data_IF_481810870223
#
_entry.id   IF_481810870223
#
_cell.length_a   1.000
_cell.length_b   1.000
_cell.length_c   1.000
_cell.angle_alpha   90.00
_cell.angle_beta   90.00
_cell.angle_gamma   90.00
#
_symmetry.space_group_name_H-M   'P 1'
#
loop_
_entity.id
_entity.type
_entity.pdbx_description
1 polymer ?
#
# COMPACT_ATOMS: atom_id res chain seq x y z
N UNK A 1 -33.43 58.00 46.59
CA UNK A 1 -32.67 57.11 46.26
C UNK A 1 -33.93 55.82 45.31
N UNK A 2 -33.29 56.61 43.61
CA UNK A 2 -33.76 55.50 43.16
C UNK A 2 -32.58 55.48 41.82
N UNK A 3 -31.72 54.69 41.65
CA UNK A 3 -30.97 54.44 40.48
C UNK A 3 -31.93 53.28 39.45
N UNK A 4 -31.67 53.94 37.97
CA UNK A 4 -32.54 53.18 37.58
C UNK A 4 -31.28 52.11 36.29
N UNK A 5 -30.84 51.29 37.07
CA UNK A 5 -30.05 50.54 36.10
C UNK A 5 -29.84 50.15 34.75
N UNK A 6 -29.01 50.75 33.81
CA UNK A 6 -28.59 50.43 32.63
C UNK A 6 -28.50 49.31 32.08
N UNK A 7 -29.73 48.28 31.40
CA UNK A 7 -29.08 47.25 31.42
C UNK A 7 -27.98 47.38 29.60
N UNK A 8 -27.17 46.55 29.94
CA UNK A 8 -26.06 46.16 29.52
C UNK A 8 -26.04 45.80 27.80
N UNK A 9 -25.05 46.53 27.28
CA UNK A 9 -25.01 46.12 25.71
C UNK A 9 -25.17 45.08 24.94
N UNK A 10 -24.60 44.03 25.89
CA UNK A 10 -24.55 42.70 25.22
C UNK A 10 -26.17 41.96 24.75
N UNK A 11 -27.20 42.35 25.79
CA UNK A 11 -28.59 42.25 25.16
C UNK A 11 -28.88 43.02 23.97
N UNK A 12 -28.52 44.12 23.63
CA UNK A 12 -28.53 44.72 22.38
C UNK A 12 -27.74 44.10 21.50
N UNK A 13 -27.02 43.70 21.16
CA UNK A 13 -26.28 43.08 20.45
C UNK A 13 -26.58 41.31 19.96
N UNK A 14 -27.31 40.95 21.02
CA UNK A 14 -27.76 39.38 20.92
C UNK A 14 -29.05 40.39 20.45
N UNK A 15 -29.96 40.59 20.26
CA UNK A 15 -31.04 41.37 19.69
C UNK A 15 -30.97 41.83 18.34
N UNK A 16 -29.41 42.42 17.89
CA UNK A 16 -29.22 43.06 16.82
C UNK A 16 -28.56 41.58 15.82
N UNK A 17 -28.34 40.62 16.05
CA UNK A 17 -27.62 39.43 15.91
C UNK A 17 -28.73 38.43 15.56
N UNK A 18 -30.24 38.54 16.50
CA UNK A 18 -30.89 37.23 16.30
C UNK A 18 -32.06 38.03 14.93
N UNK A 19 -32.48 39.51 14.49
CA UNK A 19 -32.68 39.55 14.03
C UNK A 19 -32.11 40.18 12.70
N UNK A 20 -30.77 39.95 12.63
CA UNK A 20 -29.88 39.87 11.11
C UNK A 20 -29.76 38.23 10.88
N UNK A 21 -30.27 37.57 11.87
CA UNK A 21 -30.10 35.73 11.33
C UNK A 21 -31.81 35.85 10.94
N UNK A 22 -32.69 36.20 11.58
CA UNK A 22 -33.92 36.21 11.19
C UNK A 22 -34.04 36.64 9.68
N UNK A 23 -33.85 37.93 9.61
CA UNK A 23 -33.48 38.75 8.37
C UNK A 23 -32.90 38.03 7.19
N UNK A 24 -31.35 36.92 7.03
CA UNK A 24 -31.29 36.09 6.52
C UNK A 24 -32.20 34.99 6.20
N UNK A 25 -33.15 34.55 6.63
CA UNK A 25 -33.88 33.37 6.36
C UNK A 25 -35.27 33.70 5.01
N UNK A 26 -35.92 35.32 5.14
CA UNK A 26 -36.74 35.53 4.54
C UNK A 26 -36.18 36.47 3.61
N UNK A 27 -35.79 35.95 2.67
CA UNK A 27 -36.36 37.08 1.26
C UNK A 27 -35.12 36.37 0.16
N UNK A 28 -36.02 35.00 -0.42
CA UNK A 28 -35.13 34.60 -1.02
C UNK A 28 -36.77 34.36 -2.28
N UNK A 29 -36.51 35.69 -2.56
CA UNK A 29 -37.67 36.28 -3.90
C UNK A 29 -36.52 37.25 -4.65
N UNK A 30 -35.35 36.58 -4.86
CA UNK A 30 -34.47 37.48 -5.92
C UNK A 30 -35.13 38.32 -6.97
N UNK A 31 -35.85 39.18 -6.90
CA UNK A 31 -36.31 39.97 -8.27
C UNK A 31 -35.59 39.42 -9.65
N UNK A 32 -36.11 38.52 -10.49
CA UNK A 32 -35.38 38.85 -11.59
C UNK A 32 -35.39 40.09 -12.45
N UNK A 33 -35.03 41.00 -11.95
CA UNK A 33 -34.68 42.26 -12.75
C UNK A 33 -33.89 42.81 -13.42
N UNK A 34 -33.91 42.64 -15.24
CA UNK A 34 -33.30 43.01 -15.28
C UNK A 34 -31.96 44.70 -14.96
N UNK A 35 -31.26 44.39 -15.07
CA UNK A 35 -30.60 45.65 -14.48
C UNK A 35 -31.23 47.14 -15.55
N UNK A 36 -31.22 47.82 -14.88
CA UNK A 36 -31.71 49.60 -15.15
C UNK A 36 -31.15 49.32 -16.71
N UNK A 37 -31.99 49.18 -17.76
CA UNK A 37 -31.42 49.16 -18.89
C UNK A 37 -30.55 50.93 -19.28
N UNK A 38 -30.85 52.10 -18.92
CA UNK A 38 -30.04 52.98 -18.86
C UNK A 38 -28.58 53.21 -18.37
N UNK A 39 -28.63 52.04 -17.24
CA UNK A 39 -26.99 51.66 -16.90
C UNK A 39 -26.45 51.39 -17.82
N UNK A 40 -26.47 50.49 -18.30
CA UNK A 40 -26.03 49.32 -19.34
C UNK A 40 -25.52 49.93 -20.64
N UNK A 41 -26.71 50.99 -20.92
CA UNK A 41 -26.71 52.33 -22.24
C UNK A 41 -25.60 53.49 -21.82
N UNK A 42 -26.15 53.79 -20.55
CA UNK A 42 -24.34 54.57 -19.65
C UNK A 42 -23.07 54.35 -19.89
N UNK A 43 -23.20 52.97 -19.11
CA UNK A 43 -21.54 52.39 -19.42
C UNK A 43 -20.88 52.18 -20.84
N UNK A 44 -21.77 51.87 -21.42
CA UNK A 44 -21.36 51.40 -23.30
C UNK A 44 -20.71 53.09 -24.02
N UNK A 45 -20.94 53.91 -23.32
CA UNK A 45 -20.80 55.39 -23.67
C UNK A 45 -19.08 55.44 -23.29
N UNK A 46 -19.13 55.16 -22.12
CA UNK A 46 -17.43 55.27 -21.73
C UNK A 46 -16.68 53.87 -22.07
N UNK A 47 -17.02 52.52 -21.71
CA UNK A 47 -16.55 51.65 -21.65
C UNK A 47 -17.36 50.45 -22.43
N UNK A 48 -16.04 49.80 -23.08
CA UNK A 48 -16.21 48.36 -23.38
C UNK A 48 -16.34 47.31 -22.26
N UNK A 49 -17.61 46.54 -22.28
CA UNK A 49 -18.07 45.97 -21.29
C UNK A 49 -17.87 44.04 -21.75
N UNK A 50 -17.37 43.46 -20.76
CA UNK A 50 -17.00 42.07 -21.25
C UNK A 50 -17.72 41.28 -20.22
N UNK A 51 -18.26 39.99 -20.10
CA UNK A 51 -18.34 39.02 -18.98
C UNK A 51 -17.67 38.90 -18.31
N UNK A 52 -17.38 38.17 -17.22
CA UNK A 52 -16.81 37.64 -16.46
C UNK A 52 -17.30 36.05 -15.54
N UNK A 53 -16.79 35.43 -15.75
CA UNK A 53 -17.28 34.16 -15.49
C UNK A 53 -18.36 34.53 -14.21
N UNK A 54 -17.41 35.40 -13.31
CA UNK A 54 -18.22 35.52 -11.67
C UNK A 54 -18.51 37.04 -11.65
N UNK A 55 -18.36 37.88 -12.72
CA UNK A 55 -19.11 39.56 -13.03
C UNK A 55 -18.53 40.20 -14.32
N UNK A 56 -18.19 41.58 -14.19
CA UNK A 56 -18.02 42.28 -15.63
C UNK A 56 -16.88 43.01 -15.80
N UNK A 57 -16.07 42.48 -16.69
CA UNK A 57 -14.72 44.02 -17.06
C UNK A 57 -15.22 44.80 -17.71
N UNK A 58 -14.48 46.10 -17.49
CA UNK A 58 -14.89 47.39 -17.66
C UNK A 58 -13.29 48.03 -18.58
N UNK A 59 -13.38 47.94 -20.05
CA UNK A 59 -12.51 48.51 -20.15
C UNK A 59 -12.89 50.03 -21.18
N UNK A 60 -11.88 51.29 -20.35
CA UNK A 60 -12.30 52.18 -20.69
C UNK A 60 -12.00 52.46 -22.13
N UNK A 61 -12.75 53.39 -23.29
CA UNK A 61 -12.64 53.68 -24.90
C UNK A 61 -11.86 54.65 -24.79
N UNK A 62 -11.66 55.87 -23.83
CA UNK A 62 -10.89 56.63 -23.94
C UNK A 62 -9.75 56.44 -22.58
N UNK A 63 -8.24 56.58 -23.06
CA UNK A 63 -7.63 56.68 -21.92
C UNK A 63 -7.85 57.44 -20.57
N UNK A 64 -8.84 58.07 -20.36
CA UNK A 64 -9.24 58.87 -18.77
C UNK A 64 -8.14 58.13 -18.06
N UNK A 65 -7.53 59.35 -17.14
CA UNK A 65 -6.72 58.54 -16.00
C UNK A 65 -5.78 57.60 -15.65
N UNK A 66 -5.39 57.43 -16.78
CA UNK A 66 -4.72 55.64 -16.92
C UNK A 66 -4.84 54.57 -16.24
N UNK A 67 -6.46 54.37 -16.42
CA UNK A 67 -6.90 53.06 -15.96
C UNK A 67 -7.22 52.69 -17.41
N UNK A 68 -6.34 51.19 -17.36
CA UNK A 68 -6.69 50.31 -18.33
C UNK A 68 -7.81 49.07 -17.94
N UNK A 69 -7.85 48.57 -17.04
CA UNK A 69 -9.08 47.58 -16.53
C UNK A 69 -9.77 47.90 -15.34
N UNK A 70 -11.17 47.88 -15.52
CA UNK A 70 -11.85 47.37 -14.16
C UNK A 70 -12.57 46.59 -13.67
N UNK A 71 -12.43 45.78 -12.98
CA UNK A 71 -13.22 44.72 -12.33
C UNK A 71 -13.97 44.75 -11.64
N UNK A 72 -15.39 44.09 -11.93
CA UNK A 72 -16.97 43.87 -10.56
C UNK A 72 -16.82 42.71 -10.50
N UNK A 73 -16.54 41.60 -9.54
CA UNK A 73 -16.90 40.41 -9.36
C UNK A 73 -17.14 40.65 -8.00
N UNK A 74 -18.07 39.56 -7.59
CA UNK A 74 -18.79 39.27 -6.16
C UNK A 74 -19.15 40.51 -5.29
N UNK A 75 -19.11 41.88 -6.11
CA UNK A 75 -19.49 43.26 -5.58
C UNK A 75 -17.98 43.91 -4.69
N UNK A 76 -16.65 43.68 -5.24
CA UNK A 76 -15.43 43.88 -5.05
C UNK A 76 -15.15 44.74 -6.64
N UNK A 77 -14.31 45.75 -6.10
CA UNK A 77 -14.42 46.82 -7.47
C UNK A 77 -11.82 46.67 -7.35
N UNK A 78 -11.89 45.75 -8.16
CA UNK A 78 -10.36 46.12 -8.56
C UNK A 78 -10.05 46.78 -10.01
N UNK A 79 -9.07 47.74 -9.56
CA UNK A 79 -8.50 48.39 -10.98
C UNK A 79 -7.06 48.32 -11.42
N UNK A 80 -6.87 48.42 -12.71
CA UNK A 80 -5.58 47.15 -12.91
C UNK A 80 -5.13 46.42 -12.10
N UNK A 81 -5.49 45.47 -11.45
CA UNK A 81 -5.75 44.67 -10.71
C UNK A 81 -5.22 44.68 -9.07
N UNK A 82 -5.87 46.05 -8.77
CA UNK A 82 -5.47 46.19 -7.13
C UNK A 82 -7.18 46.58 -6.78
N UNK A 83 -7.42 45.65 -5.95
CA UNK A 83 -8.79 46.47 -5.41
C UNK A 83 -8.97 47.48 -4.25
N UNK A 84 -9.62 48.03 -4.74
CA UNK A 84 -10.02 49.54 -4.34
C UNK A 84 -11.07 49.45 -3.01
N UNK A 85 -11.65 50.05 -2.13
CA UNK A 85 -12.75 50.73 -1.82
C UNK A 85 -13.35 51.58 -2.07
N UNK A 86 -14.38 51.42 -1.67
CA UNK A 86 -15.54 52.78 -2.47
C UNK A 86 -15.43 54.38 -2.08
N UNK A 87 -14.29 54.93 -1.08
CA UNK A 87 -13.89 56.20 -1.13
C UNK A 87 -12.28 55.93 -1.81
N UNK A 88 -11.89 55.20 -1.99
CA UNK A 88 -10.07 55.23 -2.82
C UNK A 88 -10.74 54.87 -4.83
N UNK A 89 -12.01 54.29 -4.69
CA UNK A 89 -12.68 54.23 -6.36
C UNK A 89 -13.26 55.81 -6.78
N UNK A 90 -13.53 56.59 -5.53
CA UNK A 90 -13.91 58.11 -5.78
C UNK A 90 -12.85 58.73 -6.03
N UNK A 91 -11.75 58.84 -5.47
CA UNK A 91 -10.46 59.53 -5.64
C UNK A 91 -10.02 59.18 -6.84
N UNK A 92 -9.56 57.90 -7.46
CA UNK A 92 -9.20 57.53 -8.63
C UNK A 92 -9.74 57.56 -9.63
N UNK A 93 -11.14 57.70 -9.79
CA UNK A 93 -11.89 57.59 -11.34
C UNK A 93 -12.72 58.91 -11.27
N UNK A 94 -13.08 59.75 -10.28
CA UNK A 94 -13.27 61.00 -10.11
C UNK A 94 -15.18 60.57 -10.80
N UNK A 95 -16.13 61.29 -11.27
CA UNK A 95 -16.78 61.22 -12.21
C UNK A 95 -17.52 59.93 -12.11
N UNK A 96 -16.66 58.91 -12.88
CA UNK A 96 -17.32 57.78 -13.53
C UNK A 96 -17.45 56.87 -12.01
N UNK A 97 -16.73 57.27 -11.01
CA UNK A 97 -16.89 56.19 -10.20
C UNK A 97 -18.19 56.53 -9.14
N UNK A 98 -19.45 56.98 -9.85
CA UNK A 98 -20.61 56.85 -9.36
C UNK A 98 -21.23 55.82 -10.22
N UNK A 99 -20.48 55.49 -11.24
CA UNK A 99 -20.98 54.00 -12.21
C UNK A 99 -21.00 52.96 -11.96
N UNK A 100 -19.45 52.88 -11.32
CA UNK A 100 -19.13 51.55 -11.45
C UNK A 100 -19.43 51.10 -9.88
N UNK A 101 -19.84 51.73 -8.87
CA UNK A 101 -20.40 51.45 -7.38
C UNK A 101 -21.82 51.04 -8.06
N UNK A 102 -22.69 51.80 -8.67
CA UNK A 102 -23.70 51.17 -8.79
C UNK A 102 -24.18 49.65 -9.43
N UNK A 103 -22.79 49.37 -10.49
CA UNK A 103 -22.41 48.24 -10.78
C UNK A 103 -21.85 47.04 -10.08
N UNK A 104 -21.35 47.61 -8.59
CA UNK A 104 -20.84 46.58 -7.61
C UNK A 104 -21.82 45.74 -6.93
N UNK A 105 -23.04 46.89 -6.85
CA UNK A 105 -24.34 46.59 -5.83
C UNK A 105 -25.12 45.26 -6.82
N UNK A 106 -24.57 45.18 -8.34
CA UNK A 106 -25.62 44.25 -8.91
C UNK A 106 -25.10 42.82 -8.66
N UNK A 107 -26.18 41.50 -8.72
CA UNK A 107 -25.67 40.43 -8.76
C UNK A 107 -24.99 40.04 -9.72
N UNK A 108 -24.09 39.16 -9.55
CA UNK A 108 -23.09 38.57 -10.34
C UNK A 108 -23.85 38.30 -12.02
N UNK A 109 -25.09 37.59 -12.01
CA UNK A 109 -26.26 37.49 -13.08
C UNK A 109 -26.69 39.17 -13.98
N UNK A 110 -26.82 39.98 -13.19
CA UNK A 110 -27.33 41.30 -13.74
C UNK A 110 -25.95 41.83 -13.79
N UNK A 111 -24.86 41.59 -13.52
CA UNK A 111 -23.37 42.11 -13.73
C UNK A 111 -23.12 41.74 -15.85
N UNK A 112 -23.38 40.49 -16.04
CA UNK A 112 -23.23 39.78 -16.88
C UNK A 112 -24.30 39.95 -17.93
N UNK A 113 -25.36 40.35 -17.63
CA UNK A 113 -26.27 40.63 -18.44
C UNK A 113 -25.73 42.43 -18.78
N UNK A 114 -25.62 43.43 -18.11
CA UNK A 114 -24.77 44.46 -18.65
C UNK A 114 -23.73 44.35 -20.04
N UNK A 115 -23.14 43.29 -20.00
CA UNK A 115 -21.84 42.80 -20.88
C UNK A 115 -23.43 42.35 -22.04
N UNK A 116 -24.11 41.61 -21.91
CA UNK A 116 -25.12 41.26 -22.79
C UNK A 116 -25.04 39.79 -22.76
N UNK A 117 -24.36 39.20 -22.24
CA UNK A 117 -24.14 37.55 -22.22
C UNK A 117 -24.94 36.75 -21.66
N UNK A 118 -25.50 35.98 -22.33
CA UNK A 118 -26.91 34.94 -21.78
C UNK A 118 -26.35 34.42 -20.20
N UNK A 119 -27.50 33.88 -19.25
CA UNK A 119 -27.70 33.58 -18.02
C UNK A 119 -26.91 32.32 -18.56
N UNK A 120 -25.95 32.04 -16.87
CA UNK A 120 -25.16 30.32 -17.04
C UNK A 120 -26.82 30.12 -16.60
N UNK A 121 -26.77 28.35 -17.32
CA UNK A 121 -27.97 27.86 -17.12
C UNK A 121 -27.70 27.56 -15.56
N UNK A 122 -28.91 27.84 -15.25
CA UNK A 122 -29.94 27.64 -13.60
C UNK A 122 -29.25 26.08 -13.16
N UNK A 123 -29.07 25.71 -12.15
CA UNK A 123 -28.82 24.34 -11.64
C UNK A 123 -30.12 23.28 -12.14
N UNK A 124 -29.84 22.30 -12.53
CA UNK A 124 -31.26 21.34 -12.68
C UNK A 124 -31.70 21.33 -11.81
N UNK A 125 -33.54 21.44 -12.00
CA UNK A 125 -34.44 21.31 -11.44
C UNK A 125 -34.09 20.30 -10.43
N UNK A 126 -34.53 20.22 -9.37
CA UNK A 126 -34.83 18.46 -8.40
C UNK A 126 -35.49 17.53 -9.23
N UNK A 127 -35.11 16.70 -9.60
CA UNK A 127 -35.85 15.64 -10.52
C UNK A 127 -37.73 15.29 -9.53
N UNK A 128 -37.94 14.60 -10.03
CA UNK A 128 -39.03 14.02 -9.60
C UNK A 128 -39.44 13.11 -8.75
N UNK A 129 -39.65 12.94 -6.92
CA UNK A 129 -39.23 12.92 -6.31
C UNK A 129 -40.13 11.06 -6.46
N UNK A 130 -39.28 9.79 -6.83
CA UNK A 130 -40.05 8.75 -7.41
C UNK A 130 -40.33 8.26 -5.33
N UNK A 131 -41.40 7.45 -5.41
CA UNK A 131 -41.87 6.80 -3.59
C UNK A 131 -41.31 5.71 -3.38
N UNK A 132 -40.03 5.91 -2.69
CA UNK A 132 -39.24 4.12 -2.25
C UNK A 132 -39.78 3.37 -1.37
N UNK A 133 -40.61 2.64 -2.09
CA UNK A 133 -41.35 1.51 -1.71
C UNK A 133 -40.28 0.30 -1.13
N UNK A 134 -38.82 -0.16 -1.35
CA UNK A 134 -38.74 -0.99 -0.44
C UNK A 134 -37.40 -0.63 0.11
N UNK A 135 -37.56 -0.21 0.92
CA UNK A 135 -36.42 -0.53 2.02
C UNK A 135 -36.01 -1.48 2.88
N UNK A 136 -34.73 -2.11 2.44
CA UNK A 136 -33.55 -2.79 2.73
C UNK A 136 -33.06 -2.38 4.20
N UNK A 137 -33.09 -3.16 5.33
CA UNK A 137 -32.28 -2.90 6.92
C UNK A 137 -30.84 -3.65 6.39
N UNK A 138 -29.71 -2.93 6.93
CA UNK A 138 -28.44 -3.46 7.38
C UNK A 138 -27.90 -3.30 5.63
N UNK A 139 -26.35 -3.83 5.72
CA UNK A 139 -25.43 -4.19 5.06
C UNK A 139 -25.80 -5.09 3.87
N UNK A 140 -25.30 -4.67 2.78
CA UNK A 140 -25.57 -5.78 1.58
C UNK A 140 -23.81 -6.09 1.00
N UNK A 141 -23.87 -7.22 1.12
CA UNK A 141 -22.83 -8.07 0.44
C UNK A 141 -22.69 -8.99 -0.44
N UNK A 142 -22.02 -8.63 -1.27
CA UNK A 142 -22.29 -9.24 -2.80
C UNK A 142 -20.60 -9.74 -3.04
N UNK A 143 -20.91 -11.10 -3.91
CA UNK A 143 -19.12 -11.43 -4.08
C UNK A 143 -19.79 -12.39 -5.64
N UNK A 144 -18.73 -12.04 -6.27
CA UNK A 144 -18.54 -12.54 -7.63
C UNK A 144 -19.66 -12.52 -9.24
N UNK A 145 -20.71 -11.32 -8.04
CA UNK A 145 -22.26 -11.04 -9.03
C UNK A 145 -22.40 -9.34 -8.68
N UNK A 146 -22.96 -9.18 -9.82
CA UNK A 146 -23.36 -7.54 -9.89
C UNK A 146 -24.34 -7.56 -9.11
N UNK A 147 -24.74 -6.23 -8.26
CA UNK A 147 -26.00 -6.01 -7.73
C UNK A 147 -26.32 -4.44 -8.54
N UNK A 148 -27.63 -4.91 -8.50
CA UNK A 148 -28.48 -3.41 -8.79
C UNK A 148 -29.32 -2.95 -7.77
N UNK A 149 -29.40 -1.84 -7.70
CA UNK A 149 -30.10 -1.13 -6.87
C UNK A 149 -31.52 -0.64 -7.53
N UNK A 150 -32.35 -0.77 -7.66
CA UNK A 150 -33.55 0.32 -8.44
C UNK A 150 -33.66 1.48 -7.84
N UNK A 151 -34.05 1.99 -8.95
CA UNK A 151 -34.82 3.67 -8.19
C UNK A 151 -35.69 3.91 -7.17
N UNK A 152 -36.58 2.81 -7.00
CA UNK A 152 -37.81 2.75 -5.88
C UNK A 152 -36.73 1.85 -4.69
N UNK A 153 -35.62 1.76 -4.60
CA UNK A 153 -35.16 1.01 -3.47
C UNK A 153 -33.92 2.24 -2.78
N UNK A 154 -34.43 1.83 -1.00
CA UNK A 154 -33.52 2.41 -0.33
C UNK A 154 -33.17 1.45 0.27
N UNK A 155 -31.25 1.48 0.62
CA UNK A 155 -30.47 0.66 1.34
C UNK A 155 -30.44 1.94 3.06
N UNK A 156 -30.17 0.74 3.64
CA UNK A 156 -30.15 1.46 5.19
C UNK A 156 -28.92 0.62 5.50
N UNK A 157 -27.93 1.06 5.21
CA UNK A 157 -26.68 0.45 5.54
C UNK A 157 -25.47 0.75 4.62
N UNK A 158 -24.36 -0.13 4.48
CA UNK A 158 -23.32 -0.39 3.42
C UNK A 158 -23.56 -1.50 2.86
N UNK A 159 -23.01 -0.57 1.11
CA UNK A 159 -22.92 -1.99 0.05
C UNK A 159 -21.54 -2.18 -0.41
N UNK A 160 -21.18 -3.58 -0.01
CA UNK A 160 -20.30 -4.20 -0.75
C UNK A 160 -20.06 -5.15 -2.02
N UNK A 161 -19.38 -4.72 -3.06
CA UNK A 161 -19.22 -5.86 -3.76
C UNK A 161 -17.91 -6.38 -4.30
N UNK A 162 -17.70 -7.39 -4.44
CA UNK A 162 -16.30 -8.01 -4.52
C UNK A 162 -16.20 -8.81 -5.70
N UNK A 163 -15.79 -8.32 -6.83
CA UNK A 163 -15.31 -9.33 -8.33
C UNK A 163 -16.90 -9.13 -9.01
N UNK A 164 -17.94 -8.10 -9.15
CA UNK A 164 -18.98 -7.69 -9.91
C UNK A 164 -18.87 -6.50 -9.57
N UNK A 165 -20.47 -6.30 -10.90
CA UNK A 165 -20.36 -4.12 -11.00
C UNK A 165 -21.69 -3.86 -10.59
N UNK A 166 -21.59 -2.83 -9.66
CA UNK A 166 -22.46 -2.22 -9.11
C UNK A 166 -23.16 -1.14 -10.05
N UNK A 167 -24.60 -1.45 -10.37
CA UNK A 167 -25.71 -0.32 -10.72
C UNK A 167 -26.82 0.22 -9.92
N UNK A 168 -26.76 1.72 -10.17
CA UNK A 168 -27.17 2.21 -8.01
C UNK A 168 -28.32 3.52 -8.95
N UNK A 169 -29.33 3.34 -9.36
CA UNK A 169 -30.73 4.31 -9.31
C UNK A 169 -30.74 4.88 -8.09
N UNK A 170 -31.11 3.96 -7.14
CA UNK A 170 -31.90 4.07 -6.00
C UNK A 170 -31.14 5.02 -4.66
N UNK A 171 -31.32 4.89 -3.89
CA UNK A 171 -31.17 5.52 -2.52
C UNK A 171 -29.55 4.68 -1.57
N UNK A 172 -28.53 4.68 -1.26
CA UNK A 172 -27.57 3.82 0.00
C UNK A 172 -27.27 4.99 1.12
N UNK A 173 -27.72 4.57 2.02
CA UNK A 173 -27.21 5.66 3.47
C UNK A 173 -26.18 5.49 3.48
N UNK A 174 -25.04 4.29 3.80
CA UNK A 174 -24.48 3.99 3.94
C UNK A 174 -23.17 4.04 2.94
N UNK A 175 -21.27 3.51 3.38
CA UNK A 175 -20.72 3.71 2.37
C UNK A 175 -21.05 2.72 1.47
N UNK A 176 -20.03 2.99 0.01
CA UNK A 176 -20.42 2.20 -1.28
C UNK A 176 -19.14 1.65 -1.51
N UNK A 177 -18.38 0.24 -1.54
CA UNK A 177 -17.51 -0.18 -1.59
C UNK A 177 -17.45 -1.24 -2.82
N UNK A 178 -17.09 -1.13 -4.55
CA UNK A 178 -17.02 -1.86 -5.65
C UNK A 178 -14.91 -2.38 -5.36
N UNK A 179 -14.77 -3.55 -5.52
CA UNK A 179 -13.48 -3.89 -5.84
C UNK A 179 -13.55 -5.33 -7.02
N UNK A 180 -12.30 -4.57 -7.76
CA UNK A 180 -12.71 -5.62 -9.26
C UNK A 180 -13.96 -5.42 -10.25
N UNK A 181 -14.37 -4.84 -10.36
CA UNK A 181 -15.76 -4.18 -11.10
C UNK A 181 -16.18 -2.86 -11.56
N UNK A 182 -16.88 -2.28 -12.01
CA UNK A 182 -17.72 -0.98 -12.39
C UNK A 182 -18.36 -0.70 -11.19
N UNK A 183 -18.87 0.53 -11.01
CA UNK A 183 -19.80 1.28 -10.54
C UNK A 183 -20.27 2.40 -11.54
N UNK A 184 -22.06 2.28 -11.80
CA UNK A 184 -22.73 3.04 -12.35
C UNK A 184 -23.69 3.50 -11.53
N UNK A 185 -23.54 5.01 -11.38
CA UNK A 185 -24.59 5.99 -10.50
C UNK A 185 -25.62 6.40 -11.32
N UNK A 186 -26.94 6.20 -11.63
CA UNK A 186 -28.13 6.63 -12.46
C UNK A 186 -28.20 8.27 -11.92
N UNK A 187 -29.25 8.74 -12.76
CA UNK A 187 -29.34 10.10 -12.60
C UNK A 187 -30.62 10.26 -11.32
N UNK A 188 -30.77 9.33 -10.53
CA UNK A 188 -31.65 9.32 -9.52
C UNK A 188 -31.03 9.10 -8.08
N UNK A 189 -29.44 8.27 -8.39
CA UNK A 189 -29.20 7.86 -7.19
C UNK A 189 -28.22 8.59 -6.57
N UNK A 190 -28.42 8.21 -4.99
CA UNK A 190 -27.68 9.11 -3.80
C UNK A 190 -27.46 8.78 -2.78
N UNK A 191 -25.93 8.70 -2.80
CA UNK A 191 -25.27 7.92 -1.84
C UNK A 191 -24.61 8.79 -0.65
N UNK A 192 -25.48 8.42 0.44
CA UNK A 192 -24.70 9.20 1.60
C UNK A 192 -23.23 9.24 2.18
N UNK A 193 -22.88 7.96 2.31
CA UNK A 193 -21.88 8.09 2.56
C UNK A 193 -20.44 7.67 1.35
N UNK A 194 -19.05 7.72 1.88
CA UNK A 194 -18.22 7.90 0.95
C UNK A 194 -18.03 6.51 0.02
N UNK A 195 -17.41 6.67 -1.37
CA UNK A 195 -17.58 5.76 -2.42
C UNK A 195 -16.26 5.35 -2.50
N UNK A 196 -15.69 4.12 -2.32
CA UNK A 196 -14.38 3.77 -2.57
C UNK A 196 -14.87 2.56 -4.26
N UNK A 197 -13.88 2.93 -4.82
CA UNK A 197 -13.80 1.98 -6.14
C UNK A 197 -12.22 1.41 -6.45
N UNK A 198 -11.78 0.53 -6.40
CA UNK A 198 -10.71 -0.43 -6.37
C UNK A 198 -10.78 -1.30 -7.87
N UNK A 199 -9.68 -0.92 -8.55
CA UNK A 199 -9.75 -2.39 -9.71
C UNK A 199 -10.72 -1.87 -10.94
N UNK A 200 -11.30 -1.49 -10.99
CA UNK A 200 -12.42 -0.86 -11.91
C UNK A 200 -12.67 0.66 -12.50
N UNK A 201 -13.44 0.78 -13.19
CA UNK A 201 -14.29 2.44 -13.04
C UNK A 201 -15.76 2.85 -12.70
N UNK A 202 -15.67 4.60 -12.18
CA UNK A 202 -17.04 5.10 -11.96
C UNK A 202 -17.06 5.92 -12.82
N UNK A 203 -18.85 5.31 -13.63
CA UNK A 203 -19.75 5.92 -14.79
C UNK A 203 -20.96 6.95 -13.60
N UNK A 204 -20.87 7.88 -13.68
CA UNK A 204 -21.41 9.11 -13.13
C UNK A 204 -22.38 9.85 -13.29
N UNK A 205 -24.07 9.31 -13.61
CA UNK A 205 -24.51 10.46 -14.39
C UNK A 205 -24.92 11.50 -13.82
N UNK A 206 -25.50 12.62 -14.59
CA UNK A 206 -25.44 13.92 -14.53
C UNK A 206 -26.37 14.58 -13.18
N UNK A 207 -27.37 13.62 -12.57
CA UNK A 207 -27.73 13.79 -11.56
C UNK A 207 -27.63 12.88 -10.30
N UNK A 208 -26.93 12.00 -10.35
CA UNK A 208 -26.15 11.57 -9.43
C UNK A 208 -26.13 12.08 -7.88
N UNK A 209 -26.26 12.02 -6.56
CA UNK A 209 -25.91 12.99 -5.75
C UNK A 209 -24.96 11.58 -4.76
N UNK A 210 -24.17 12.32 -4.80
CA UNK A 210 -22.98 11.91 -3.50
C UNK A 210 -22.47 12.45 -2.45
N UNK A 211 -22.71 12.54 -1.32
CA UNK A 211 -22.72 13.09 0.19
C UNK A 211 -21.10 12.95 0.66
N UNK A 212 -20.37 11.75 0.53
CA UNK A 212 -19.06 11.43 0.74
C UNK A 212 -18.27 11.45 -0.17
N UNK A 213 -17.01 11.61 0.21
CA UNK A 213 -15.69 11.11 -0.71
C UNK A 213 -15.89 10.12 -1.85
N UNK A 214 -15.15 10.73 -3.09
CA UNK A 214 -15.45 9.54 -3.58
C UNK A 214 -13.50 9.13 -4.17
N UNK A 215 -12.82 8.15 -4.06
CA UNK A 215 -11.88 7.43 -4.17
C UNK A 215 -11.79 6.31 -5.23
N UNK A 216 -11.18 6.74 -6.47
CA UNK A 216 -10.86 5.75 -7.29
C UNK A 216 -9.59 5.86 -7.69
N UNK A 217 -9.37 4.07 -7.19
CA UNK A 217 -7.90 3.22 -7.06
C UNK A 217 -8.09 2.67 -8.46
N UNK A 218 -7.49 3.00 -9.56
CA UNK A 218 -7.25 2.15 -10.71
C UNK A 218 -7.88 2.44 -12.18
N UNK A 219 -8.12 3.78 -12.20
CA UNK A 219 -8.40 4.30 -13.95
C UNK A 219 -7.66 4.98 -14.60
N UNK A 220 -6.72 4.59 -15.30
CA UNK A 220 -6.85 4.99 -16.82
C UNK A 220 -7.91 4.66 -17.40
N UNK A 221 -8.50 5.74 -18.28
CA UNK A 221 -9.73 5.76 -19.15
C UNK A 221 -9.52 4.26 -20.25
N UNK A 222 -8.72 3.27 -20.57
CA UNK A 222 -8.93 2.40 -20.79
C UNK A 222 -9.76 0.95 -20.71
N UNK A 223 -11.24 1.09 -21.61
CA UNK A 223 -11.57 -0.10 -22.04
C UNK A 223 -11.58 -1.34 -21.06
N UNK A 224 -12.25 -1.54 -20.17
CA UNK A 224 -12.45 -3.06 -19.43
C UNK A 224 -12.93 -4.18 -20.17
N UNK A 225 -12.26 -4.64 -20.95
CA UNK A 225 -13.14 -6.04 -21.33
C UNK A 225 -12.25 -7.01 -20.58
N UNK A 226 -12.68 -8.19 -20.82
CA UNK A 226 -12.51 -9.72 -20.07
C UNK A 226 -10.80 -10.47 -19.64
N UNK A 227 -10.51 -9.79 -20.71
CA UNK A 227 -9.13 -9.47 -20.75
C UNK A 227 -8.22 -9.40 -19.35
N UNK A 228 -8.39 -8.19 -19.01
CA UNK A 228 -8.07 -7.52 -17.48
C UNK A 228 -8.50 -8.44 -16.61
N UNK A 229 -9.17 -8.42 -15.84
CA UNK A 229 -9.94 -9.77 -14.88
C UNK A 229 -9.16 -11.02 -14.51
N UNK A 230 -9.52 -11.55 -16.03
CA UNK A 230 -7.91 -12.66 -16.29
C UNK A 230 -6.44 -12.29 -15.69
N UNK A 231 -6.10 -10.49 -16.29
CA UNK A 231 -5.10 -10.35 -16.18
C UNK A 231 -4.31 -10.15 -14.35
N UNK A 232 -5.35 -9.46 -13.55
CA UNK A 232 -5.45 -9.44 -12.53
C UNK A 232 -5.45 -10.91 -11.69
N UNK A 233 -6.01 -11.51 -12.02
CA UNK A 233 -6.05 -13.25 -11.39
C UNK A 233 -4.98 -13.87 -12.15
N UNK A 234 -4.63 -13.79 -13.48
CA UNK A 234 -3.48 -14.06 -13.92
C UNK A 234 -2.01 -13.12 -13.18
N UNK A 235 -1.65 -11.48 -12.48
CA UNK A 235 -1.33 -11.10 -12.06
C UNK A 235 -1.15 -12.21 -10.39
N UNK A 236 -2.28 -12.51 -9.99
CA UNK A 236 -1.44 -13.06 -8.85
C UNK A 236 -1.24 -14.08 -8.09
N UNK A 237 -1.84 -15.03 -9.36
CA UNK A 237 -1.10 -16.30 -9.81
C UNK A 237 0.10 -16.29 -10.99
N UNK A 238 0.40 -15.59 -11.64
CA UNK A 238 1.55 -15.29 -12.32
C UNK A 238 2.97 -14.71 -10.79
N UNK A 239 2.33 -14.12 -10.31
CA UNK A 239 3.08 -13.93 -8.58
C UNK A 239 3.47 -15.20 -8.22
N UNK A 240 2.40 -15.55 -7.55
CA UNK A 240 2.63 -17.55 -6.69
C UNK A 240 3.06 -18.23 -7.54
N UNK A 241 3.06 -18.41 -9.13
CA UNK A 241 3.91 -19.19 -9.78
C UNK A 241 4.91 -18.56 -10.06
N UNK A 242 5.84 -17.50 -9.97
CA UNK A 242 7.20 -16.87 -9.53
C UNK A 242 7.76 -16.82 -8.42
N UNK A 243 6.58 -17.01 -7.19
CA UNK A 243 7.16 -17.47 -6.20
C UNK A 243 7.49 -19.36 -5.85
N UNK A 244 6.75 -19.32 -6.50
CA UNK A 244 7.15 -20.99 -7.01
C UNK A 244 8.33 -21.74 -7.36
N UNK A 245 8.64 -21.23 -9.10
CA UNK A 245 9.61 -20.78 -9.99
C UNK A 245 10.72 -20.32 -9.03
N UNK A 246 10.83 -19.45 -8.42
CA UNK A 246 11.99 -19.08 -7.70
C UNK A 246 12.55 -19.99 -6.49
N UNK A 247 11.88 -21.10 -5.72
CA UNK A 247 11.74 -21.95 -4.70
C UNK A 247 12.42 -23.07 -5.49
N UNK A 248 11.66 -23.64 -6.37
CA UNK A 248 11.97 -24.81 -7.77
C UNK A 248 13.61 -24.19 -8.42
N UNK A 249 13.74 -23.02 -8.46
CA UNK A 249 15.59 -23.09 -8.80
C UNK A 249 15.94 -22.60 -7.43
N UNK A 250 15.95 -22.41 -6.65
CA UNK A 250 16.53 -22.42 -5.25
C UNK A 250 16.55 -23.98 -4.76
N UNK A 251 15.53 -24.76 -5.14
CA UNK A 251 15.84 -25.98 -4.60
C UNK A 251 17.38 -26.75 -5.87
N UNK A 252 16.84 -26.60 -6.96
CA UNK A 252 17.38 -27.02 -7.91
C UNK A 252 19.13 -26.42 -7.60
N UNK A 253 19.30 -25.12 -7.38
CA UNK A 253 20.53 -24.32 -7.24
C UNK A 253 21.11 -25.20 -5.65
N UNK A 254 20.72 -25.43 -4.79
CA UNK A 254 21.25 -26.39 -4.05
C UNK A 254 21.23 -27.32 -4.24
N UNK A 255 20.01 -28.43 -5.33
CA UNK A 255 20.86 -29.61 -5.12
C UNK A 255 22.13 -29.47 -6.39
N UNK A 256 22.62 -28.63 -7.18
CA UNK A 256 23.79 -28.30 -7.73
C UNK A 256 24.81 -28.21 -7.06
N UNK A 257 24.55 -27.13 -5.98
CA UNK A 257 26.04 -27.19 -4.96
C UNK A 257 25.78 -28.36 -4.10
N UNK A 258 25.31 -29.22 -3.63
CA UNK A 258 25.23 -30.17 -3.12
C UNK A 258 26.08 -31.35 -3.71
N UNK A 259 25.45 -31.44 -4.84
CA UNK A 259 26.41 -32.71 -6.14
C UNK A 259 27.72 -31.94 -6.53
N UNK A 260 27.93 -30.78 -6.05
CA UNK A 260 29.60 -29.93 -6.56
C UNK A 260 30.21 -30.36 -5.19
N UNK A 261 29.52 -30.09 -3.84
CA UNK A 261 29.99 -30.93 -2.38
C UNK A 261 30.76 -31.68 -2.18
N UNK A 262 29.93 -32.71 -2.89
CA UNK A 262 29.92 -34.31 -2.67
C UNK A 262 30.74 -34.72 -3.99
N UNK A 263 31.33 -33.68 -5.41
CA UNK A 263 32.07 -34.26 -6.38
C UNK A 263 33.67 -33.60 -5.56
N UNK A 264 33.88 -32.56 -5.09
CA UNK A 264 34.73 -32.18 -4.54
C UNK A 264 35.27 -32.78 -2.91
N UNK A 265 34.57 -33.43 -2.69
CA UNK A 265 34.48 -33.67 -1.00
C UNK A 265 34.05 -35.28 -0.78
N UNK A 266 33.89 -36.27 -1.43
CA UNK A 266 32.97 -37.49 -0.88
C UNK A 266 33.62 -38.00 0.54
N UNK A 267 34.77 -38.20 0.68
CA UNK A 267 35.44 -38.44 2.36
C UNK A 267 34.69 -37.08 3.44
N UNK A 268 34.78 -36.00 3.00
CA UNK A 268 34.45 -34.77 3.92
C UNK A 268 32.87 -34.99 4.27
N UNK A 269 31.83 -35.35 2.96
CA UNK A 269 30.38 -35.46 3.37
C UNK A 269 29.96 -36.87 4.26
N UNK A 270 31.24 -38.35 3.56
CA UNK A 270 30.70 -38.99 4.25
C UNK A 270 30.97 -39.26 6.18
N UNK A 271 32.05 -38.50 6.30
CA UNK A 271 32.65 -38.20 7.66
C UNK A 271 31.58 -37.39 8.46
N UNK A 272 30.62 -36.51 8.04
CA UNK A 272 29.67 -35.85 8.41
C UNK A 272 28.30 -36.72 8.49
N UNK A 273 28.58 -36.65 7.51
CA UNK A 273 26.80 -37.93 7.29
C UNK A 273 26.81 -39.35 8.54
N UNK A 274 27.93 -40.23 8.41
CA UNK A 274 28.00 -40.85 9.94
C UNK A 274 27.41 -40.12 11.06
N UNK A 275 27.90 -39.17 11.60
CA UNK A 275 27.79 -38.74 12.74
C UNK A 275 26.97 -37.79 12.81
N UNK A 276 25.61 -37.70 12.55
CA UNK A 276 24.09 -37.25 12.48
C UNK A 276 23.51 -38.18 12.88
N UNK A 277 23.80 -39.42 12.62
CA UNK A 277 23.14 -40.92 13.02
C UNK A 277 22.99 -41.18 14.41
N UNK A 278 23.87 -40.41 15.05
CA UNK A 278 24.38 -41.28 17.01
C UNK A 278 23.09 -39.97 17.74
N UNK A 279 23.10 -38.93 17.38
CA UNK A 279 22.38 -37.65 18.13
C UNK A 279 21.73 -36.17 17.68
N UNK A 280 20.31 -36.50 16.70
CA UNK A 280 20.49 -35.23 15.83
C UNK A 280 20.09 -34.01 16.72
N UNK A 281 19.45 -34.36 17.93
CA UNK A 281 19.15 -33.07 18.79
C UNK A 281 20.05 -32.53 19.60
N UNK A 282 21.12 -33.33 19.69
CA UNK A 282 22.29 -33.18 20.47
C UNK A 282 22.95 -31.97 18.97
N UNK A 283 23.31 -32.33 18.08
CA UNK A 283 23.59 -31.89 16.96
C UNK A 283 22.75 -30.48 16.66
N UNK A 284 21.80 -30.48 16.59
CA UNK A 284 20.64 -29.47 16.57
C UNK A 284 21.09 -28.37 17.44
N UNK A 285 21.02 -28.82 19.13
CA UNK A 285 21.13 -27.96 20.03
C UNK A 285 22.39 -27.24 19.66
N UNK A 286 23.83 -27.80 19.69
CA UNK A 286 24.83 -26.98 19.06
C UNK A 286 25.29 -26.34 18.11
N UNK A 287 24.25 -26.53 17.02
CA UNK A 287 24.19 -25.87 16.11
C UNK A 287 23.25 -24.45 16.23
N UNK A 288 22.74 -24.51 16.84
CA UNK A 288 21.58 -23.27 17.35
C UNK A 288 22.39 -22.73 18.67
N UNK A 289 22.68 -23.63 19.66
CA UNK A 289 23.76 -22.91 19.92
C UNK A 289 25.01 -21.49 19.69
N UNK A 290 25.38 -22.35 18.87
CA UNK A 290 26.33 -21.86 17.88
C UNK A 290 25.98 -20.87 17.29
N UNK A 291 24.64 -20.93 16.47
CA UNK A 291 23.56 -19.36 15.89
C UNK A 291 23.66 -18.60 16.52
N UNK A 292 23.13 -18.67 17.83
CA UNK A 292 22.52 -17.84 18.86
C UNK A 292 24.30 -17.08 19.13
N UNK A 293 25.04 -17.52 19.51
CA UNK A 293 26.09 -17.16 20.38
C UNK A 293 27.31 -16.48 19.38
N UNK A 294 27.02 -16.89 17.86
CA UNK A 294 27.70 -16.30 16.77
C UNK A 294 27.31 -14.92 16.49
N UNK A 295 25.56 -14.55 16.62
CA UNK A 295 25.00 -13.04 15.52
C UNK A 295 25.80 -11.88 17.08
N UNK A 296 25.55 -12.20 18.54
CA UNK A 296 26.67 -11.54 19.17
C UNK A 296 28.00 -11.21 19.04
N UNK A 297 28.88 -12.00 18.75
CA UNK A 297 30.22 -12.37 19.12
C UNK A 297 30.64 -11.75 17.27
N UNK A 298 29.71 -11.79 16.93
CA UNK A 298 29.92 -11.37 15.22
C UNK A 298 30.28 -9.77 15.32
N UNK A 299 28.86 -9.46 16.18
CA UNK A 299 28.67 -7.88 16.03
C UNK A 299 29.78 -7.47 16.97
N UNK A 300 30.15 -7.91 18.05
CA UNK A 300 31.00 -7.33 18.81
C UNK A 300 32.61 -7.48 18.20
N UNK A 301 32.80 -8.03 17.46
CA UNK A 301 33.95 -8.52 16.77
C UNK A 301 33.78 -7.07 15.55
N UNK A 302 32.85 -6.84 14.88
CA UNK A 302 32.60 -5.91 13.95
C UNK A 302 32.81 -4.78 14.10
N UNK A 303 32.03 -4.56 15.27
CA UNK A 303 32.42 -3.12 16.17
C UNK A 303 33.92 -2.81 16.51
N UNK A 304 34.31 -4.08 17.47
CA UNK A 304 35.85 -3.67 17.70
C UNK A 304 36.89 -3.79 16.88
N UNK A 305 36.22 -4.03 15.36
CA UNK A 305 37.79 -3.97 14.02
C UNK A 305 37.09 -2.76 13.64
N UNK A 306 36.00 -1.97 13.42
CA UNK A 306 35.99 -1.01 13.00
C UNK A 306 36.46 0.29 13.83
N UNK A 307 36.20 -0.07 14.98
CA UNK A 307 36.99 1.21 15.89
C UNK A 307 38.71 1.09 16.00
N UNK A 308 39.25 -0.13 15.75
CA UNK A 308 40.60 -0.58 15.61
C UNK A 308 40.93 -0.09 14.44
N UNK A 309 42.01 1.22 14.27
CA UNK A 309 42.95 1.18 12.95
C UNK A 309 43.35 0.31 12.22
N UNK A 310 43.97 -1.03 12.66
CA UNK A 310 44.43 -2.38 12.50
C UNK A 310 43.08 -3.19 12.38
N UNK A 311 41.74 -2.96 12.40
CA UNK A 311 40.64 -3.64 12.17
C UNK A 311 39.76 -3.19 11.16
N UNK A 312 40.05 -1.93 10.58
CA UNK A 312 40.13 -1.38 9.30
C UNK A 312 40.13 -2.11 7.69
N UNK A 313 41.30 -2.87 7.78
CA UNK A 313 41.98 -3.87 6.90
C UNK A 313 41.24 -5.03 7.28
N UNK A 314 41.52 -5.38 8.30
CA UNK A 314 40.60 -6.91 9.18
C UNK A 314 39.04 -7.01 8.62
N UNK A 315 38.23 -5.96 8.24
CA UNK A 315 36.99 -5.89 8.57
C UNK A 315 36.64 -6.27 7.15
N UNK A 316 38.33 -6.01 5.81
CA UNK A 316 37.54 -6.67 4.70
C UNK A 316 37.49 -7.93 4.60
N UNK A 317 38.28 -8.58 5.94
CA UNK A 317 38.27 -10.04 5.79
C UNK A 317 37.08 -10.90 6.02
N UNK A 318 35.90 -10.07 6.74
CA UNK A 318 34.94 -10.21 7.72
C UNK A 318 33.91 -10.95 6.50
N UNK A 319 33.54 -11.04 5.02
CA UNK A 319 32.93 -11.22 4.88
C UNK A 319 33.22 -12.37 3.72
N UNK A 320 34.73 -12.48 4.09
CA UNK A 320 35.36 -13.82 3.17
C UNK A 320 35.23 -14.86 4.50
N UNK A 321 35.35 -14.45 5.63
CA UNK A 321 34.87 -15.41 6.85
C UNK A 321 33.79 -15.87 6.88
N UNK A 322 32.65 -14.92 6.67
CA UNK A 322 31.15 -15.10 6.68
C UNK A 322 30.93 -16.26 5.68
N UNK A 323 31.81 -15.83 4.02
CA UNK A 323 31.66 -16.83 3.04
C UNK A 323 31.67 -18.50 3.56
N UNK A 324 32.99 -18.53 3.95
CA UNK A 324 33.80 -19.83 4.44
C UNK A 324 32.86 -20.39 5.74
N UNK A 325 32.27 -19.75 6.65
CA UNK A 325 30.75 -20.06 7.59
C UNK A 325 29.54 -20.51 6.34
N UNK A 326 29.19 -20.11 5.93
CA UNK A 326 28.03 -20.64 4.57
C UNK A 326 29.13 -21.96 3.94
N UNK A 327 29.90 -21.79 3.15
CA UNK A 327 30.41 -23.37 3.29
C UNK A 327 30.14 -24.43 4.33
N UNK A 328 30.48 -24.25 5.33
CA UNK A 328 30.74 -24.96 5.85
C UNK A 328 29.22 -25.38 6.37
N UNK A 329 28.21 -24.43 6.93
CA UNK A 329 26.82 -25.00 6.90
C UNK A 329 26.29 -25.74 6.06
N UNK A 330 26.61 -25.39 4.52
CA UNK A 330 26.03 -26.20 3.02
C UNK A 330 26.45 -27.53 3.13
N UNK A 331 27.81 -27.59 3.95
CA UNK A 331 28.31 -29.09 3.97
C UNK A 331 27.92 -29.96 4.85
N UNK A 332 27.54 -29.37 5.89
CA UNK A 332 26.22 -29.76 6.58
C UNK A 332 24.95 -30.71 5.94
N UNK A 333 24.58 -29.06 5.91
CA UNK A 333 22.91 -29.48 5.05
C UNK A 333 23.26 -30.56 3.88
N UNK A 334 23.99 -30.57 3.84
CA UNK A 334 24.26 -31.45 2.21
C UNK A 334 24.77 -33.01 2.94
N UNK A 335 25.72 -33.17 4.13
CA UNK A 335 25.57 -34.89 4.71
C UNK A 335 24.10 -34.76 5.31
N UNK A 336 23.31 -34.02 5.91
CA UNK A 336 21.72 -34.23 6.52
C UNK A 336 21.13 -34.81 5.11
N UNK A 337 21.17 -34.22 4.23
CA UNK A 337 20.19 -34.53 3.26
C UNK A 337 20.89 -35.92 2.64
N UNK A 338 22.05 -36.19 2.10
CA UNK A 338 22.36 -37.31 2.03
C UNK A 338 21.87 -38.74 2.80
N UNK A 339 22.12 -38.46 3.94
CA UNK A 339 21.28 -39.33 4.99
C UNK A 339 19.93 -39.75 5.20
N UNK A 340 19.28 -38.38 4.69
CA UNK A 340 17.63 -38.32 4.64
C UNK A 340 17.33 -38.98 3.31
N UNK A 341 18.38 -38.78 2.26
CA UNK A 341 17.61 -39.45 0.65
C UNK A 341 18.25 -40.91 0.83
N UNK A 342 18.94 -41.48 1.57
CA UNK A 342 19.85 -42.79 1.04
C UNK A 342 19.12 -43.49 2.30
N UNK A 343 18.29 -42.90 3.11
CA UNK A 343 17.08 -43.76 3.94
C UNK A 343 15.68 -43.91 2.98
N UNK A 344 15.48 -42.99 2.50
CA UNK A 344 14.32 -42.87 1.27
C UNK A 344 15.26 -43.75 0.16
N UNK A 345 16.06 -43.96 -0.50
CA UNK A 345 16.37 -45.03 -1.11
C UNK A 345 16.47 -46.62 -0.95
N UNK A 346 16.95 -46.90 -0.19
CA UNK A 346 17.43 -48.54 1.01
C UNK A 346 15.75 -48.62 1.13
N UNK A 347 14.59 -47.37 1.93
CA UNK A 347 13.64 -47.64 1.47
C UNK A 347 12.49 -48.29 0.43
N UNK A 348 13.10 -47.90 -0.61
CA UNK A 348 12.37 -47.97 -2.06
C UNK A 348 12.99 -49.05 -2.91
N UNK A 349 14.27 -49.81 -2.17
CA UNK A 349 15.06 -51.15 -2.63
C UNK A 349 15.83 -50.56 -3.93
N UNK A 350 16.10 -49.01 -3.99
CA UNK A 350 16.92 -48.41 -4.85
C UNK A 350 18.72 -48.37 -4.49
N UNK A 351 19.20 -49.02 -4.16
CA UNK A 351 20.09 -49.35 -3.33
C UNK A 351 21.43 -49.10 -4.34
N UNK A 352 21.22 -49.36 -5.59
CA UNK A 352 22.14 -49.29 -6.97
C UNK A 352 22.86 -47.41 -7.38
N UNK A 353 21.16 -46.55 -6.75
CA UNK A 353 21.72 -45.20 -7.02
C UNK A 353 22.97 -44.59 -5.88
N UNK A 354 23.86 -44.04 -6.67
CA UNK A 354 25.49 -43.97 -5.84
C UNK A 354 24.99 -42.34 -5.12
N UNK A 355 25.96 -41.77 -4.40
CA UNK A 355 25.47 -40.88 -3.55
C UNK A 355 24.80 -39.61 -4.00
N UNK A 356 25.37 -38.97 -5.08
CA UNK A 356 24.19 -38.16 -5.60
C UNK A 356 23.33 -38.13 -5.97
N UNK A 357 22.16 -39.46 -6.36
CA UNK A 357 21.03 -39.64 -5.78
C UNK A 357 20.52 -39.30 -4.56
N UNK A 358 21.20 -39.93 -3.71
CA UNK A 358 21.06 -39.73 -2.21
C UNK A 358 20.91 -37.76 -1.58
N UNK A 359 21.52 -37.60 -2.16
CA UNK A 359 21.77 -35.72 -2.10
C UNK A 359 20.82 -35.41 -2.73
N UNK A 360 20.76 -35.58 -4.00
CA UNK A 360 18.87 -35.26 -4.72
C UNK A 360 17.90 -35.04 -3.89
N UNK A 361 17.60 -36.41 -3.77
CA UNK A 361 16.24 -36.76 -2.87
C UNK A 361 16.49 -36.72 -1.87
N UNK A 362 17.50 -36.57 -1.42
CA UNK A 362 17.44 -35.59 0.36
C UNK A 362 17.06 -34.43 0.34
N UNK A 363 17.51 -33.67 -0.14
CA UNK A 363 17.42 -32.19 -0.79
C UNK A 363 15.42 -32.04 -1.04
N UNK A 364 15.35 -32.89 -2.01
CA UNK A 364 13.80 -32.43 -2.37
C UNK A 364 12.91 -33.24 -1.50
N UNK A 365 13.49 -34.07 -0.45
CA UNK A 365 12.44 -34.34 0.83
C UNK A 365 12.15 -32.99 1.53
N UNK A 366 14.03 -32.52 1.92
CA UNK A 366 13.53 -31.08 2.82
C UNK A 366 12.92 -30.49 2.65
N UNK A 367 12.85 -29.98 1.23
CA UNK A 367 12.25 -28.81 0.63
C UNK A 367 10.76 -29.21 0.39
N UNK A 368 10.88 -30.70 0.61
CA UNK A 368 9.16 -31.06 -0.06
C UNK A 368 8.21 -30.41 0.81
N UNK A 369 7.97 -30.56 2.08
CA UNK A 369 7.40 -29.65 2.82
C UNK A 369 6.97 -28.31 2.50
N UNK A 370 7.92 -27.13 1.95
CA UNK A 370 8.01 -26.01 1.38
C UNK A 370 7.58 -25.90 0.17
N UNK A 371 7.38 -26.66 -0.51
CA UNK A 371 7.16 -27.63 -2.21
C UNK A 371 5.96 -27.68 -1.86
N UNK A 372 5.23 -28.48 -1.04
CA UNK A 372 3.91 -28.69 -0.83
C UNK A 372 3.04 -27.64 -0.36
N UNK A 373 3.46 -27.01 0.69
CA UNK A 373 3.20 -25.60 1.41
C UNK A 373 2.60 -24.73 0.20
N UNK A 374 3.90 -24.53 -0.57
CA UNK A 374 3.90 -23.56 -1.44
C UNK A 374 2.79 -23.93 -2.62
N UNK A 375 2.47 -25.09 -3.33
CA UNK A 375 1.84 -26.07 -4.06
C UNK A 375 0.16 -25.57 -3.47
N UNK A 376 -0.42 -25.93 -2.41
CA UNK A 376 -1.10 -25.48 -1.13
C UNK A 376 -1.41 -24.17 -1.40
N UNK A 377 -0.66 -23.25 -1.41
CA UNK A 377 -1.15 -22.11 -1.38
C UNK A 377 -1.31 -21.58 -2.51
N UNK A 378 -1.26 -22.28 -3.59
CA UNK A 378 -1.85 -21.93 -5.39
C UNK A 378 -3.47 -22.47 -5.11
N UNK A 379 -4.16 -23.19 -4.21
CA UNK A 379 -5.29 -23.64 -4.19
C UNK A 379 -6.13 -23.27 -3.25
N UNK A 380 -5.55 -23.01 -2.43
CA UNK A 380 -6.23 -23.01 -1.02
C UNK A 380 -6.24 -21.21 -0.60
N UNK A 381 -6.07 -20.40 -1.29
CA UNK A 381 -5.92 -18.98 -0.20
C UNK A 381 -5.19 -18.41 0.69
N UNK A 382 -4.83 -17.21 0.94
CA UNK A 382 -3.83 -16.35 1.72
C UNK A 382 -3.95 -17.20 3.38
N UNK A 383 -5.06 -17.77 3.64
CA UNK A 383 -5.68 -18.32 5.13
C UNK A 383 -5.18 -19.73 5.43
N UNK A 384 -5.18 -20.74 4.50
CA UNK A 384 -4.69 -22.14 4.11
C UNK A 384 -2.97 -22.00 3.84
N UNK A 385 -2.37 -21.54 2.99
CA UNK A 385 -1.24 -21.18 2.38
C UNK A 385 -0.17 -20.72 3.22
N UNK A 386 -0.26 -19.93 4.20
CA UNK A 386 0.66 -19.05 5.04
C UNK A 386 0.91 -20.17 6.13
N UNK A 387 0.28 -20.46 6.97
CA UNK A 387 0.89 -21.65 8.46
C UNK A 387 1.67 -22.60 7.69
N UNK A 388 0.97 -23.72 6.38
CA UNK A 388 2.29 -24.30 6.21
C UNK A 388 3.14 -23.67 5.32
N UNK A 389 3.27 -22.83 5.01
CA UNK A 389 4.75 -22.25 4.18
C UNK A 389 5.59 -21.92 5.59
N UNK A 390 5.20 -21.44 6.42
CA UNK A 390 5.57 -21.51 7.75
C UNK A 390 5.99 -22.68 8.24
N UNK A 391 5.61 -23.48 8.58
CA UNK A 391 6.06 -25.09 8.83
C UNK A 391 6.91 -25.33 7.90
N UNK A 392 6.71 -25.54 6.97
CA UNK A 392 8.13 -25.63 5.55
C UNK A 392 9.15 -24.93 5.90
N UNK A 393 9.41 -23.52 5.93
CA UNK A 393 10.72 -22.72 6.27
C UNK A 393 11.22 -23.47 7.39
N UNK A 394 10.00 -23.44 8.56
CA UNK A 394 10.73 -23.98 10.21
C UNK A 394 11.62 -25.13 9.52
N UNK A 395 10.67 -26.11 9.25
CA UNK A 395 11.80 -27.55 8.81
C UNK A 395 13.23 -27.13 8.26
N UNK A 396 13.02 -26.74 7.35
CA UNK A 396 14.44 -26.00 6.23
C UNK A 396 15.31 -25.89 7.30
N UNK A 397 14.85 -24.41 7.99
CA UNK A 397 16.10 -24.25 9.19
C UNK A 397 16.24 -24.89 10.19
N UNK A 398 15.18 -25.65 10.35
CA UNK A 398 16.34 -27.38 11.55
C UNK A 398 16.93 -27.83 10.82
N UNK A 399 16.81 -27.97 9.45
CA UNK A 399 17.97 -29.11 8.66
C UNK A 399 19.04 -28.29 8.51
N UNK A 400 18.92 -27.15 8.38
CA UNK A 400 20.36 -26.35 8.18
C UNK A 400 21.39 -26.32 9.84
N UNK A 401 20.28 -25.81 10.50
CA UNK A 401 20.65 -25.97 12.07
C UNK A 401 21.61 -27.14 12.50
N UNK A 402 20.97 -28.10 12.28
CA UNK A 402 21.19 -29.83 12.76
C UNK A 402 22.73 -30.11 11.39
N UNK A 403 22.40 -29.66 10.89
CA UNK A 403 23.01 -29.92 9.49
C UNK A 403 24.67 -29.17 10.24
N UNK A 404 24.43 -27.88 10.06
CA UNK A 404 26.35 -26.94 10.69
C UNK A 404 26.50 -27.53 11.81
N UNK A 405 25.68 -27.85 12.97
CA UNK A 405 25.81 -27.98 14.58
C UNK A 405 26.52 -29.71 13.78
N UNK A 406 26.19 -31.00 13.31
CA UNK A 406 26.97 -31.81 13.08
C UNK A 406 28.17 -32.05 12.29
N UNK A 407 28.84 -30.66 11.33
CA UNK A 407 29.73 -30.25 11.12
C UNK A 407 30.59 -29.79 11.85
N UNK A 408 30.17 -28.74 12.96
CA UNK A 408 30.96 -28.67 13.93
C UNK A 408 31.73 -29.29 15.06
N UNK A 409 30.80 -30.45 15.34
CA UNK A 409 31.45 -31.15 15.89
C UNK A 409 32.17 -32.60 15.39
N UNK A 410 31.76 -32.56 13.74
CA UNK A 410 32.81 -33.46 13.29
C UNK A 410 34.04 -32.52 13.13
N UNK A 411 34.23 -31.44 12.94
CA UNK A 411 35.47 -30.71 13.35
C UNK A 411 36.30 -30.95 14.32
N UNK A 412 35.55 -31.02 15.87
CA UNK A 412 36.08 -30.40 16.70
C UNK A 412 36.86 -31.76 17.17
N UNK A 413 36.18 -32.92 17.11
CA UNK A 413 36.41 -34.29 17.41
C UNK A 413 37.62 -34.61 16.41
N UNK A 414 37.88 -34.48 15.74
CA UNK A 414 39.06 -34.27 14.21
C UNK A 414 40.41 -33.76 14.84
N UNK A 415 40.34 -32.28 15.50
CA UNK A 415 41.00 -31.77 16.56
C UNK A 415 41.26 -32.71 17.55
N UNK A 416 40.54 -32.89 18.36
CA UNK A 416 40.94 -34.00 19.54
C UNK A 416 41.65 -35.08 19.39
N UNK A 417 41.59 -35.96 18.40
CA UNK A 417 42.28 -37.33 17.93
C UNK A 417 43.17 -37.18 17.34
N UNK A 418 43.47 -35.64 16.73
CA UNK A 418 45.09 -35.63 16.32
C UNK A 418 45.86 -35.08 17.16
N UNK A 419 45.21 -34.35 18.16
CA UNK A 419 45.78 -33.87 19.21
C UNK A 419 46.52 -35.15 20.75
N UNK A 420 45.64 -35.95 20.68
CA UNK A 420 45.73 -37.09 21.43
C UNK A 420 47.03 -37.95 20.40
N UNK A 421 46.64 -38.45 19.76
CA UNK A 421 48.01 -39.12 18.26
C UNK A 421 49.21 -38.77 18.33
N UNK A 422 48.82 -36.47 18.61
CA UNK A 422 50.46 -36.19 18.35
C UNK A 422 51.29 -36.19 19.82
N UNK A 423 50.32 -36.23 21.05
CA UNK A 423 51.01 -36.57 22.40
C UNK A 423 51.09 -38.12 22.81
N UNK A 424 50.54 -39.13 22.38
CA UNK A 424 50.73 -40.38 22.25
C UNK A 424 52.20 -40.97 21.08
N UNK A 425 52.55 -39.87 20.24
CA UNK A 425 53.53 -40.44 19.69
C UNK A 425 54.73 -39.59 19.87
N UNK A 426 54.48 -38.65 20.61
CA UNK A 426 55.83 -37.72 21.48
C UNK A 426 56.04 -38.17 22.77
N UNK A 427 55.59 -39.24 23.42
CA UNK A 427 55.56 -40.15 24.39
C UNK A 427 57.00 -41.28 23.99
N UNK A 428 57.85 -41.27 25.00
CA UNK A 428 58.97 -42.13 24.96
C UNK A 428 58.76 -43.47 25.15
N UNK A 429 59.70 -43.91 24.30
CA UNK A 429 58.79 -45.32 24.00
C UNK A 429 59.33 -46.24 25.61
N UNK A 430 58.15 -47.17 26.24
CA UNK A 430 58.31 -47.52 27.17
C UNK A 430 59.42 -48.49 27.70
N UNK A 431 60.56 -48.21 28.57
CA UNK A 431 61.64 -48.59 28.63
C UNK A 431 61.46 -50.03 28.95
N UNK A 432 61.93 -51.34 28.04
CA UNK A 432 61.81 -52.85 28.44
C UNK A 432 61.76 -53.07 29.55
N UNK A 433 60.81 -53.66 30.53
CA UNK A 433 60.56 -54.45 31.68
C UNK A 433 62.03 -55.20 32.19
N UNK A 434 62.15 -54.88 33.49
CA UNK A 434 63.24 -55.91 33.96
C UNK A 434 63.13 -57.34 33.87
N UNK A 435 64.21 -57.95 33.08
CA UNK A 435 63.61 -59.23 33.08
C UNK A 435 63.34 -59.88 34.70
N UNK A 436 62.57 -61.11 34.45
CA UNK A 436 62.50 -61.79 35.93
C UNK A 436 63.73 -62.36 36.06
N UNK A 437 64.30 -61.87 37.79
CA UNK A 437 65.31 -62.59 38.10
C UNK A 437 65.31 -64.06 38.15
N UNK A 438 65.95 -65.16 37.55
CA UNK A 438 65.86 -66.10 38.20
C UNK A 438 66.87 -66.63 38.70
N UNK A 439 66.54 -67.11 39.74
CA UNK A 439 67.35 -67.85 40.79
C UNK A 439 67.84 -66.84 42.26
#
# INVERSE_FOLDING_TARGET
MTQTYTMTGWMRRAAVAAVLILAMQTTGDGQTGTPPADLGAKLREGYDVVALQRGVALVPRQAAGGVRLIQVEGGVVTVDGQTMTGAQLRERLAEDAGLIVQVSYLTPEQQRALAGAPSLPSSPAPAPAIARTNVVRGDRVRFGESLRIEANERVEGDVAVFGGSADVDGEVTGDLAVFGGGLRLGPQAVVGGDIAVMGGSIDRASGAQVFGRVREMGGRRGRFGPGRMLSGMFGSFWSRLGGLAATLLRVALLVLLGLVVVAFGRNTVERVASRTAVAPVRSGLVGLTAEILFLPVLILTIVVLAVSIVGIPLLLLVPFAVLLLMIVMLVGFVGLAHRVGRRLLDRLGWTARGAYAAVAIGTVVVAGLTLLAKVAALSGGVLVGAPLTVAGYAVEYVAWTVGFGAALLAWYETQTRDSVQRHSAAAPPASPDPAPDEA
#
